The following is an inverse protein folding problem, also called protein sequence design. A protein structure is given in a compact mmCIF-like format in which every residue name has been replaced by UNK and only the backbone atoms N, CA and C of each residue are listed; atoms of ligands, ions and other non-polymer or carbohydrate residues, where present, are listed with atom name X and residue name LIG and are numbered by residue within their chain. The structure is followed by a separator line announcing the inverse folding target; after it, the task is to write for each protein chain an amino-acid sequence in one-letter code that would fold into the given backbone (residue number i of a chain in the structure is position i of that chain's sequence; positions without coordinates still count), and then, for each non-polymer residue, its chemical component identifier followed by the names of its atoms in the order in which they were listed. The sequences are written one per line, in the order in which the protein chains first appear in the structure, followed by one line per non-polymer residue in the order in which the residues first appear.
data_IF_088615942502
#
_entry.id   IF_088615942502
#
_cell.length_a   1.000
_cell.length_b   1.000
_cell.length_c   1.000
_cell.angle_alpha   90.00
_cell.angle_beta   90.00
_cell.angle_gamma   90.00
#
_symmetry.space_group_name_H-M   'P 1'
#
loop_
_entity.id
_entity.type
_entity.pdbx_description
1 polymer ?
#
# COMPACT_ATOMS: atom_id res chain seq x y z
N UNK A 1 10.79 -24.50 -11.75
CA UNK A 1 9.44 -24.05 -11.18
C UNK A 1 9.29 -23.76 -10.04
N UNK A 2 9.68 -22.18 -10.02
CA UNK A 2 8.93 -21.17 -8.95
C UNK A 2 8.22 -20.06 -9.51
N UNK A 3 6.88 -20.68 -9.45
CA UNK A 3 6.36 -19.91 -10.15
C UNK A 3 4.95 -19.36 -9.68
N UNK A 4 4.80 -19.90 -8.34
CA UNK A 4 3.24 -19.66 -7.76
C UNK A 4 3.41 -18.76 -6.90
N UNK A 5 4.11 -18.33 -6.15
CA UNK A 5 4.58 -17.72 -4.77
C UNK A 5 4.82 -16.00 -5.49
N UNK A 6 5.72 -15.55 -6.18
CA UNK A 6 5.67 -14.27 -6.69
C UNK A 6 4.81 -13.39 -7.47
N UNK A 7 4.12 -14.78 -8.52
CA UNK A 7 3.06 -14.29 -9.10
C UNK A 7 2.05 -14.04 -8.29
N UNK A 8 1.49 -15.10 -7.06
CA UNK A 8 0.32 -14.68 -6.24
C UNK A 8 0.89 -13.28 -5.59
N UNK A 9 1.86 -13.01 -5.17
CA UNK A 9 2.00 -11.79 -4.47
C UNK A 9 2.08 -10.60 -5.34
N UNK A 10 2.20 -10.43 -6.70
CA UNK A 10 1.66 -9.64 -7.86
C UNK A 10 0.31 -9.57 -8.31
N UNK A 11 -0.50 -10.35 -8.06
CA UNK A 11 -1.97 -10.26 -7.76
C UNK A 11 -2.62 -10.04 -7.00
N UNK A 12 -1.80 -9.81 -5.59
CA UNK A 12 -2.17 -9.65 -4.33
C UNK A 12 -2.13 -8.30 -4.04
N UNK A 13 -0.81 -7.85 -4.26
CA UNK A 13 0.05 -6.18 -3.71
C UNK A 13 -1.42 -5.39 -4.59
N UNK A 14 -1.34 -5.03 -5.81
CA UNK A 14 -2.17 -3.66 -6.25
C UNK A 14 -3.17 -3.87 -5.13
N UNK A 15 -4.07 -4.81 -5.32
CA UNK A 15 -5.58 -4.95 -4.14
C UNK A 15 -5.08 -4.46 -2.85
N UNK A 16 -3.80 -4.64 -2.30
CA UNK A 16 -3.63 -4.39 -0.84
C UNK A 16 -3.46 -2.96 -1.18
N UNK A 17 -2.43 -2.09 -2.31
CA UNK A 17 -2.19 -0.92 -2.80
C UNK A 17 -3.62 -0.24 -2.57
N UNK A 18 -4.57 -0.94 -3.68
CA UNK A 18 -5.96 0.02 -3.86
C UNK A 18 -6.79 -0.07 -2.21
N UNK A 19 -6.66 -1.28 -1.32
CA UNK A 19 -7.64 -0.88 -0.03
C UNK A 19 -6.66 0.15 0.87
N UNK A 20 -5.54 0.22 0.94
CA UNK A 20 -5.08 0.86 1.45
C UNK A 20 -5.00 2.56 1.02
N UNK A 21 -4.77 2.33 -0.38
CA UNK A 21 -5.75 4.29 -0.71
C UNK A 21 -7.38 4.34 -0.52
N UNK A 22 -7.88 3.62 -0.34
CA UNK A 22 -9.34 3.55 0.08
C UNK A 22 -9.50 4.04 1.79
N UNK A 23 -8.27 3.27 2.65
CA UNK A 23 -8.78 3.49 3.61
C UNK A 23 -7.54 5.00 4.13
N UNK A 24 -6.55 5.65 3.27
CA UNK A 24 -6.05 6.51 3.47
C UNK A 24 -7.20 7.35 3.03
N UNK A 25 -7.84 7.65 2.27
CA UNK A 25 -8.99 8.81 1.60
C UNK A 25 -9.60 8.60 2.84
N UNK A 26 -10.69 7.60 3.50
CA UNK A 26 -11.38 7.76 4.25
C UNK A 26 -10.72 8.59 5.57
N UNK A 27 -9.42 8.09 5.88
CA UNK A 27 -8.65 9.06 6.84
C UNK A 27 -8.63 10.34 6.77
N UNK A 28 -8.35 10.81 5.61
CA UNK A 28 -8.44 12.15 5.30
C UNK A 28 -9.37 12.94 5.33
N UNK A 29 -10.65 12.14 5.22
CA UNK A 29 -11.78 12.46 5.07
C UNK A 29 -12.69 12.55 6.01
N UNK A 30 -11.99 12.24 7.26
CA UNK A 30 -12.51 12.15 8.83
C UNK A 30 -11.52 13.20 9.29
N UNK A 31 -10.58 13.50 9.00
CA UNK A 31 -9.85 14.79 9.52
C UNK A 31 -10.01 16.05 9.31
N UNK A 32 -10.73 16.17 7.62
CA UNK A 32 -11.47 17.38 7.58
C UNK A 32 -12.91 17.50 7.94
N UNK A 33 -13.36 16.48 8.61
CA UNK A 33 -14.85 16.52 9.59
C UNK A 33 -14.57 16.75 10.98
N UNK A 34 -14.59 18.22 11.58
CA UNK A 34 -14.51 18.25 13.05
C UNK A 34 -15.20 17.40 14.02
N UNK A 35 -16.47 16.88 13.59
CA UNK A 35 -16.89 16.29 14.74
C UNK A 35 -16.05 14.61 14.85
N UNK A 36 -15.72 14.30 13.67
CA UNK A 36 -14.97 13.08 13.96
C UNK A 36 -13.70 13.27 14.54
N UNK A 37 -12.74 14.02 14.05
CA UNK A 37 -11.64 14.19 14.96
C UNK A 37 -11.64 14.66 16.48
N UNK A 38 -12.71 15.45 16.53
CA UNK A 38 -12.73 15.60 18.13
C UNK A 38 -13.12 14.97 18.27
N UNK A 39 -13.92 13.74 18.42
CA UNK A 39 -14.11 12.56 19.18
C UNK A 39 -12.81 11.36 18.97
N UNK A 40 -12.71 11.32 18.15
CA UNK A 40 -11.14 10.16 17.88
C UNK A 40 -9.99 10.66 18.59
N UNK A 41 -9.69 11.86 18.05
CA UNK A 41 -7.90 13.06 18.21
C UNK A 41 -7.40 13.20 17.34
N UNK A 42 -7.49 14.48 16.98
CA UNK A 42 -6.52 14.81 15.62
C UNK A 42 -5.22 14.39 15.53
N UNK A 43 -4.70 14.11 16.46
CA UNK A 43 -3.19 13.39 16.43
C UNK A 43 -2.98 12.05 16.35
N UNK A 44 -4.35 11.65 16.72
CA UNK A 44 -4.47 10.13 16.70
C UNK A 44 -4.76 9.56 14.91
N UNK A 45 -5.60 9.97 14.38
CA UNK A 45 -6.07 10.50 13.05
C UNK A 45 -4.79 10.15 12.12
N UNK A 46 -4.08 11.58 12.71
CA UNK A 46 -2.80 12.29 11.88
C UNK A 46 -1.36 10.64 11.74
N UNK A 47 -1.53 10.10 13.29
CA UNK A 47 -0.37 9.35 12.99
C UNK A 47 -1.01 7.75 12.33
N UNK A 48 -2.40 7.43 12.49
CA UNK A 48 -2.71 6.57 11.97
C UNK A 48 -2.74 6.73 9.81
N UNK A 49 -3.04 8.13 9.28
CA UNK A 49 -2.68 8.64 8.33
C UNK A 49 -1.28 8.44 8.14
N UNK A 50 0.02 8.71 8.63
CA UNK A 50 1.19 8.38 8.37
C UNK A 50 1.49 7.12 8.60
N UNK A 51 1.08 6.61 9.76
CA UNK A 51 1.59 5.04 9.63
C UNK A 51 1.03 4.08 8.30
N UNK A 52 -0.52 4.38 7.69
CA UNK A 52 -0.95 4.02 6.35
C UNK A 52 -0.21 4.10 5.12
N UNK A 53 0.37 5.55 4.70
CA UNK A 53 1.20 6.22 3.97
C UNK A 53 2.34 5.49 3.91
N UNK A 54 3.03 5.30 5.03
CA UNK A 54 4.33 4.55 5.32
C UNK A 54 4.31 2.93 4.76
N UNK A 55 2.97 2.35 5.36
CA UNK A 55 2.76 0.95 4.94
C UNK A 55 2.56 1.03 3.22
N UNK A 56 1.68 1.72 2.77
CA UNK A 56 1.53 1.85 1.12
C UNK A 56 2.62 2.28 0.33
N UNK A 57 3.50 3.44 0.64
CA UNK A 57 4.79 3.35 0.15
C UNK A 57 6.17 1.78 0.15
N UNK A 58 6.24 1.23 1.70
CA UNK A 58 6.54 -0.04 1.63
C UNK A 58 6.06 -1.11 0.53
N UNK A 59 4.55 -1.00 0.12
CA UNK A 59 3.91 -2.14 -0.42
C UNK A 59 4.33 -1.77 -1.96
N UNK A 60 4.25 -0.47 -2.52
CA UNK A 60 4.73 -0.06 -3.72
C UNK A 60 6.14 0.14 -4.20
N UNK A 61 6.78 0.10 -3.19
CA UNK A 61 8.36 -0.16 -3.37
C UNK A 61 8.29 -1.68 -3.26
N UNK A 62 7.97 -2.77 -3.15
CA UNK A 62 7.74 -4.18 -2.91
C UNK A 62 7.16 -4.74 -4.07
N UNK A 63 6.11 -4.34 -4.73
CA UNK A 63 6.10 -4.20 -5.94
C UNK A 63 6.65 -4.05 -7.01
N UNK A 64 7.40 -2.82 -7.09
CA UNK A 64 8.76 -2.26 -7.99
C UNK A 64 9.42 -3.42 -7.97
N UNK A 65 9.91 -3.60 -6.81
CA UNK A 65 10.88 -4.98 -6.69
C UNK A 65 10.82 -5.98 -7.53
N UNK A 66 9.55 -6.32 -7.22
CA UNK A 66 9.21 -8.12 -7.71
C UNK A 66 8.73 -7.59 -9.11
N UNK A 67 8.07 -6.40 -9.95
CA UNK A 67 8.27 -6.32 -10.74
C UNK A 67 9.56 -6.28 -11.90
N UNK A 68 10.57 -5.46 -10.92
CA UNK A 68 11.81 -5.25 -11.86
C UNK A 68 12.57 -6.75 -11.95
N UNK A 69 12.68 -7.67 -10.99
CA UNK A 69 12.92 -8.74 -10.65
C UNK A 69 12.35 -9.86 -11.70
N UNK A 70 11.21 -9.74 -11.67
CA UNK A 70 10.53 -10.87 -12.87
C UNK A 70 11.04 -10.20 -14.38
N UNK A 71 11.34 -8.95 -14.48
CA UNK A 71 11.39 -8.40 -15.39
C UNK A 71 13.10 -8.96 -16.07
N UNK A 72 13.92 -8.68 -14.71
CA UNK A 72 15.68 -9.17 -15.19
C UNK A 72 15.55 -10.65 -15.51
N UNK A 73 14.86 -11.26 -14.45
CA UNK A 73 14.63 -13.29 -14.95
C UNK A 73 14.31 -13.34 -16.45
N UNK A 74 13.39 -12.50 -17.15
CA UNK A 74 12.90 -12.70 -18.33
C UNK A 74 14.12 -12.23 -19.51
N UNK A 75 14.82 -11.16 -19.18
CA UNK A 75 15.55 -10.59 -20.18
C UNK A 75 17.12 -11.57 -19.63
N UNK A 76 17.10 -12.11 -18.82
CA UNK A 76 18.76 -12.86 -19.12
C UNK A 76 18.59 -14.11 -19.62
N UNK A 77 17.30 -14.39 -19.80
CA UNK A 77 16.96 -15.70 -20.62
C UNK A 77 17.44 -15.90 -22.18
N UNK A 78 18.10 -14.62 -22.91
CA UNK A 78 18.35 -14.68 -24.13
C UNK A 78 19.85 -14.59 -24.25
#
# INVERSE_FOLDING_TARGET
MYLCKEKLALDSLPQEIEELEGRIALLESDLTNPEKYQSIGITALANALENLKAELDMKLEQYFALEQKALDLQNNSC
#
